data_IF_570603650061
#
_entry.id   IF_570603650061
#
_cell.length_a   1.000
_cell.length_b   1.000
_cell.length_c   1.000
_cell.angle_alpha   90.00
_cell.angle_beta   90.00
_cell.angle_gamma   90.00
#
_symmetry.space_group_name_H-M   'P 1'
#
loop_
_entity.id
_entity.type
_entity.pdbx_description
1 polymer ?
#
# COMPACT_ATOMS: atom_id res chain seq x y z
N UNK A 1 40.78 21.57 35.82
CA UNK A 1 40.08 21.03 36.99
C UNK A 1 38.52 20.82 36.23
N UNK A 2 38.54 19.45 35.59
CA UNK A 2 37.29 18.59 35.43
C UNK A 2 37.67 17.79 36.02
N UNK A 3 36.60 17.24 36.71
CA UNK A 3 36.02 15.96 37.51
C UNK A 3 35.71 14.93 36.96
N UNK A 4 36.04 14.07 36.96
CA UNK A 4 35.34 12.40 36.42
C UNK A 4 34.02 12.07 36.65
N UNK A 5 32.61 12.29 35.94
CA UNK A 5 31.54 11.92 35.78
C UNK A 5 31.54 10.18 35.65
N UNK A 6 32.44 9.23 36.74
CA UNK A 6 32.36 8.11 36.55
C UNK A 6 31.16 7.36 37.50
N UNK A 7 30.02 7.59 37.97
CA UNK A 7 29.09 7.40 39.10
C UNK A 7 27.88 7.06 38.77
N UNK A 8 27.61 7.37 37.12
CA UNK A 8 25.88 7.03 37.05
C UNK A 8 25.32 5.70 36.34
N UNK A 9 26.15 4.54 36.67
CA UNK A 9 25.97 3.32 35.85
C UNK A 9 25.55 2.47 36.82
N UNK A 10 24.96 2.90 38.23
CA UNK A 10 24.19 1.98 38.98
C UNK A 10 23.08 2.59 39.77
N UNK A 11 21.75 1.90 39.10
CA UNK A 11 20.65 1.98 39.38
C UNK A 11 19.50 2.30 38.08
N UNK A 12 19.73 1.46 37.12
CA UNK A 12 18.35 1.48 36.21
C UNK A 12 18.56 -0.03 35.84
N UNK A 13 18.44 -1.09 36.97
CA UNK A 13 18.56 -2.39 36.50
C UNK A 13 16.93 -3.34 36.87
N UNK A 14 16.18 -2.09 37.44
CA UNK A 14 14.64 -2.43 37.79
C UNK A 14 13.55 -2.05 37.07
N UNK A 15 13.50 -1.29 35.82
CA UNK A 15 12.23 -0.66 35.52
C UNK A 15 12.08 -1.58 33.85
N UNK A 16 13.04 -2.27 33.38
CA UNK A 16 12.20 -2.84 31.95
C UNK A 16 11.81 -4.22 32.01
N UNK A 17 10.97 -4.61 32.61
CA UNK A 17 10.56 -6.09 32.45
C UNK A 17 10.67 -6.47 30.63
N UNK A 18 11.73 -6.39 30.02
CA UNK A 18 12.03 -6.86 28.66
C UNK A 18 11.10 -8.26 28.55
N UNK A 19 9.77 -8.10 28.22
CA UNK A 19 9.31 -9.07 27.68
C UNK A 19 10.40 -9.20 26.56
N UNK A 20 10.88 -10.87 26.47
CA UNK A 20 11.15 -11.09 25.43
C UNK A 20 10.34 -11.43 24.39
N UNK A 21 10.05 -10.24 23.37
CA UNK A 21 8.91 -10.48 22.53
C UNK A 21 9.97 -11.47 21.60
N UNK A 22 9.80 -12.31 20.95
CA UNK A 22 10.70 -13.82 20.00
C UNK A 22 9.74 -12.59 18.53
N UNK A 23 10.65 -11.89 18.75
CA UNK A 23 10.61 -10.74 16.85
C UNK A 23 11.15 -11.85 15.40
N UNK A 24 9.96 -11.68 15.17
CA UNK A 24 9.78 -12.79 13.55
C UNK A 24 11.09 -12.01 12.96
N UNK A 25 12.28 -13.64 12.70
CA UNK A 25 13.24 -13.70 11.81
C UNK A 25 13.12 -13.47 10.40
N UNK A 26 11.37 -13.13 10.35
CA UNK A 26 11.52 -12.47 9.23
C UNK A 26 11.02 -11.29 9.18
N UNK A 27 11.87 -10.52 8.06
CA UNK A 27 11.72 -8.97 8.24
C UNK A 27 9.98 -9.15 7.78
N UNK A 28 9.26 -8.03 8.85
CA UNK A 28 7.51 -7.94 8.60
C UNK A 28 7.55 -7.74 6.87
N UNK A 29 8.34 -7.05 6.55
CA UNK A 29 8.08 -6.10 4.87
C UNK A 29 7.99 -7.60 3.96
N UNK A 30 8.59 -8.79 4.39
CA UNK A 30 8.39 -9.64 3.56
C UNK A 30 7.53 -10.91 3.86
N UNK A 31 6.80 -10.75 4.71
CA UNK A 31 5.91 -11.53 5.41
C UNK A 31 4.33 -11.73 3.96
N UNK A 32 4.21 -10.68 3.81
CA UNK A 32 3.21 -10.66 1.89
C UNK A 32 3.10 -9.75 1.23
N UNK A 33 3.52 -10.13 0.38
CA UNK A 33 3.72 -9.51 -0.74
C UNK A 33 2.58 -9.23 -1.79
N UNK A 34 2.41 -8.27 -2.49
CA UNK A 34 0.77 -7.94 -3.08
C UNK A 34 0.97 -8.76 -4.20
N UNK A 35 -0.01 -9.40 -4.39
CA UNK A 35 -0.14 -10.14 -6.52
C UNK A 35 -0.63 -9.35 -7.22
N UNK A 36 0.49 -9.00 -7.81
CA UNK A 36 -0.31 -7.69 -8.77
C UNK A 36 -0.32 -8.21 -10.23
N UNK A 37 -2.12 -8.07 -10.92
CA UNK A 37 -2.66 -8.54 -12.29
C UNK A 37 -2.38 -7.37 -12.79
N UNK A 38 -2.08 -7.82 -13.95
CA UNK A 38 -1.65 -6.74 -15.14
C UNK A 38 -2.32 -7.32 -16.87
N UNK A 39 -3.61 -8.30 -15.98
CA UNK A 39 -4.09 -8.80 -17.43
C UNK A 39 -4.51 -7.27 -18.46
N UNK A 40 -4.76 -6.35 -18.18
CA UNK A 40 -5.48 -5.70 -18.39
C UNK A 40 -4.36 -5.13 -19.68
N UNK A 41 -3.23 -4.95 -19.21
CA UNK A 41 -2.16 -4.30 -20.10
C UNK A 41 -2.32 -4.56 -21.61
N UNK A 42 -1.78 -3.86 -22.60
CA UNK A 42 -1.72 -3.83 -23.61
C UNK A 42 -3.07 -4.29 -24.29
N UNK A 43 -3.77 -4.53 -23.73
CA UNK A 43 -5.81 -4.89 -24.15
C UNK A 43 -6.43 -3.72 -24.68
N UNK A 44 -6.21 -2.86 -24.14
CA UNK A 44 -6.92 -1.35 -23.93
C UNK A 44 -7.33 -1.10 -25.66
N UNK A 45 -6.33 -1.19 -26.70
CA UNK A 45 -6.64 -1.22 -28.28
C UNK A 45 -8.09 -2.06 -28.50
N UNK A 46 -7.87 -3.42 -28.15
CA UNK A 46 -8.64 -4.63 -28.68
C UNK A 46 -10.22 -3.99 -28.09
N UNK A 47 -9.54 -3.46 -26.41
CA UNK A 47 -11.24 -3.88 -25.78
C UNK A 47 -12.34 -2.24 -26.18
N UNK A 48 -11.72 -1.20 -26.70
CA UNK A 48 -12.06 0.11 -26.83
C UNK A 48 -13.48 -0.30 -26.72
N UNK A 49 -14.13 -0.77 -27.68
CA UNK A 49 -15.76 0.06 -27.73
C UNK A 49 -16.61 -0.80 -26.13
N UNK A 50 -16.21 -1.81 -25.54
CA UNK A 50 -16.44 -2.45 -24.23
C UNK A 50 -15.70 -2.37 -23.11
N UNK A 51 -14.82 -1.74 -23.26
CA UNK A 51 -13.79 -2.04 -21.97
C UNK A 51 -14.48 -2.01 -20.67
N UNK A 52 -15.50 -1.29 -20.39
CA UNK A 52 -16.32 -1.13 -18.85
C UNK A 52 -16.97 -2.47 -18.75
N UNK A 53 -17.51 -3.04 -19.44
CA UNK A 53 -18.76 -4.22 -19.64
C UNK A 53 -17.27 -5.73 -19.41
N UNK A 54 -15.65 -5.75 -20.27
CA UNK A 54 -15.28 -6.52 -20.30
C UNK A 54 -14.08 -6.32 -18.11
N UNK A 55 -14.27 -5.02 -18.20
CA UNK A 55 -13.54 -5.14 -16.38
C UNK A 55 -14.48 -5.55 -15.51
N UNK A 56 -15.68 -4.99 -15.70
CA UNK A 56 -16.84 -5.48 -14.55
C UNK A 56 -17.08 -7.10 -14.51
N UNK A 57 -17.42 -7.77 -16.24
CA UNK A 57 -16.91 -9.04 -15.95
C UNK A 57 -15.68 -10.12 -15.39
N UNK A 58 -14.43 -9.44 -15.88
CA UNK A 58 -13.38 -9.47 -15.37
C UNK A 58 -13.14 -9.48 -14.11
N UNK A 59 -13.58 -8.61 -13.24
CA UNK A 59 -13.85 -8.55 -11.88
C UNK A 59 -14.87 -9.34 -11.09
N UNK A 60 -15.77 -9.63 -11.70
CA UNK A 60 -16.95 -10.42 -10.88
C UNK A 60 -16.34 -11.73 -11.29
N UNK A 61 -16.12 -12.28 -12.52
CA UNK A 61 -15.26 -13.73 -12.56
C UNK A 61 -13.89 -13.99 -11.66
N UNK A 62 -13.04 -13.17 -11.06
CA UNK A 62 -11.83 -13.48 -10.04
C UNK A 62 -11.89 -12.59 -9.15
N UNK A 63 -12.58 -12.03 -8.84
CA UNK A 63 -12.38 -10.80 -7.53
C UNK A 63 -14.06 -10.70 -6.95
N UNK A 64 -14.53 -11.48 -7.00
CA UNK A 64 -16.47 -11.23 -6.66
C UNK A 64 -16.28 -11.56 -5.25
N UNK A 65 -15.26 -12.21 -4.35
CA UNK A 65 -15.06 -12.24 -2.92
C UNK A 65 -14.06 -11.19 -2.44
N UNK A 66 -13.65 -9.93 -3.05
CA UNK A 66 -12.83 -8.86 -2.39
C UNK A 66 -13.44 -7.54 -2.29
N UNK A 67 -13.23 -7.11 -1.20
CA UNK A 67 -13.10 -5.57 -1.40
C UNK A 67 -12.51 -4.56 -2.24
N UNK A 68 -13.28 -3.65 -3.49
CA UNK A 68 -12.84 -3.70 -4.56
C UNK A 68 -12.44 -2.29 -3.96
N UNK A 69 -11.02 -1.52 -3.90
CA UNK A 69 -10.95 -0.02 -3.29
C UNK A 69 -10.22 0.48 -4.83
N UNK A 70 -10.69 1.35 -5.31
CA UNK A 70 -9.99 2.36 -6.42
C UNK A 70 -9.42 3.65 -5.84
N UNK A 71 -7.72 3.66 -6.34
CA UNK A 71 -6.60 4.40 -6.03
C UNK A 71 -6.48 5.53 -7.13
N UNK A 72 -6.02 6.88 -6.88
CA UNK A 72 -5.79 8.34 -7.51
C UNK A 72 -4.93 8.79 -7.07
N UNK A 73 -4.05 9.50 -7.50
CA UNK A 73 -2.68 10.13 -6.98
C UNK A 73 -2.63 11.54 -8.04
N UNK A 74 -3.22 13.01 -7.28
CA UNK A 74 -2.76 13.83 -8.15
C UNK A 74 -2.02 15.02 -7.47
N UNK A 75 -1.01 15.03 -8.56
CA UNK A 75 0.12 15.66 -8.42
C UNK A 75 -0.11 17.52 -8.25
N UNK A 76 -1.06 18.03 -9.35
CA UNK A 76 -1.56 19.18 -9.42
C UNK A 76 -2.52 19.62 -7.79
N UNK A 77 -3.17 18.59 -7.29
CA UNK A 77 -3.75 19.31 -5.87
C UNK A 77 -2.86 18.44 -4.87
N UNK A 78 -1.40 17.94 -4.78
CA UNK A 78 -1.06 16.93 -3.75
C UNK A 78 -1.48 16.48 -3.17
N UNK A 79 -2.50 15.38 -3.62
CA UNK A 79 -3.32 14.62 -3.10
C UNK A 79 -3.47 13.47 -3.45
N UNK A 80 -3.79 12.22 -2.70
CA UNK A 80 -4.39 11.14 -3.27
C UNK A 80 -5.60 10.91 -2.89
N UNK A 81 -6.31 9.98 -3.74
CA UNK A 81 -8.24 9.69 -3.16
C UNK A 81 -8.03 8.01 -3.13
N UNK A 82 -9.05 8.12 -2.82
CA UNK A 82 -9.39 6.63 -2.04
C UNK A 82 -10.95 6.16 -1.98
N UNK A 83 -11.09 5.15 -2.85
CA UNK A 83 -13.16 5.13 -3.23
C UNK A 83 -13.25 3.31 -2.79
N UNK A 84 -13.99 3.25 -1.97
CA UNK A 84 -14.44 1.85 -1.43
C UNK A 84 -15.97 2.23 -1.84
N UNK A 85 -16.67 1.58 -3.48
CA UNK A 85 -18.06 1.99 -3.46
C UNK A 85 -18.66 0.96 -2.30
N UNK A 86 -18.78 0.05 -2.41
CA UNK A 86 -19.25 -1.19 -1.64
C UNK A 86 -19.79 -0.66 -0.07
N UNK A 87 -18.85 0.33 0.21
CA UNK A 87 -18.84 0.82 1.68
C UNK A 87 -19.29 2.43 1.85
N UNK A 88 -19.17 2.70 0.33
CA UNK A 88 -19.96 4.35 0.05
C UNK A 88 -18.42 5.60 0.69
N UNK A 89 -17.68 4.71 1.10
CA UNK A 89 -16.47 5.21 1.27
C UNK A 89 -15.48 6.07 0.77
N UNK A 90 -15.04 7.03 0.92
CA UNK A 90 -13.99 8.22 0.43
C UNK A 90 -13.54 8.88 1.08
N UNK A 91 -11.80 8.59 0.82
CA UNK A 91 -10.65 9.12 1.11
C UNK A 91 -10.31 10.39 0.37
N UNK A 92 -9.44 11.23 0.70
CA UNK A 92 -8.66 12.28 0.50
C UNK A 92 -7.44 12.88 1.45
N UNK A 93 -6.22 12.39 1.24
CA UNK A 93 -5.04 12.48 1.59
C UNK A 93 -4.14 13.52 1.08
N UNK A 94 -3.48 14.62 2.02
CA UNK A 94 -2.66 15.14 1.31
C UNK A 94 -1.20 14.90 1.64
N UNK A 95 0.16 14.79 0.46
CA UNK A 95 0.81 14.50 0.85
C UNK A 95 1.87 15.94 0.12
N UNK A 96 3.42 15.41 0.48
CA UNK A 96 3.95 17.16 0.05
C UNK A 96 4.20 17.50 -0.97
N UNK A 97 4.47 19.06 -1.59
CA UNK A 97 4.41 19.32 -2.15
C UNK A 97 6.01 19.02 -2.71
N UNK A 98 6.16 18.72 -4.36
CA UNK A 98 7.54 17.94 -4.42
C UNK A 98 6.97 16.78 -5.38
N UNK A 99 6.33 16.41 -5.80
CA UNK A 99 6.32 14.96 -5.82
C UNK A 99 5.90 14.99 -7.52
N UNK A 100 6.55 14.28 -8.34
CA UNK A 100 6.36 13.29 -9.55
C UNK A 100 5.18 12.31 -9.51
N UNK A 101 4.78 12.54 -10.68
CA UNK A 101 2.96 11.47 -10.84
C UNK A 101 3.15 10.05 -10.33
N UNK A 102 4.50 9.46 -10.72
CA UNK A 102 4.63 7.85 -10.32
C UNK A 102 4.80 8.08 -8.40
N UNK A 103 5.36 9.18 -7.72
CA UNK A 103 5.17 8.93 -6.62
C UNK A 103 3.87 9.46 -5.92
N UNK A 104 3.41 10.54 -6.30
CA UNK A 104 1.81 10.17 -6.13
C UNK A 104 0.84 9.12 -6.04
N UNK A 105 0.87 8.39 -7.01
CA UNK A 105 -0.10 7.19 -7.53
C UNK A 105 0.69 5.94 -6.25
N UNK A 106 1.93 5.38 -6.21
CA UNK A 106 2.58 4.86 -5.46
C UNK A 106 2.56 5.72 -3.62
N UNK A 107 2.31 6.95 -3.55
CA UNK A 107 1.52 7.35 -2.35
C UNK A 107 -0.14 6.81 -2.01
N UNK A 108 -0.72 6.82 -3.21
CA UNK A 108 -1.78 6.61 -3.00
C UNK A 108 -2.25 5.06 -2.64
N UNK A 109 -1.54 4.07 -3.46
CA UNK A 109 -1.49 2.74 -3.05
C UNK A 109 -1.35 2.31 -1.51
N UNK A 110 0.52 3.30 -1.61
CA UNK A 110 0.54 2.93 -0.15
C UNK A 110 -0.34 3.48 1.10
N UNK A 111 -1.07 4.63 0.98
CA UNK A 111 -2.10 5.06 1.74
C UNK A 111 -3.04 3.95 1.98
N UNK A 112 -3.56 3.66 0.34
CA UNK A 112 -4.72 2.98 1.20
C UNK A 112 -4.09 1.19 1.79
N UNK A 113 -3.23 0.57 1.75
CA UNK A 113 -2.47 -0.29 2.57
C UNK A 113 -2.73 -0.21 3.97
N UNK A 114 -2.19 0.93 4.22
CA UNK A 114 -2.07 1.27 5.66
C UNK A 114 -3.64 1.19 5.96
N UNK A 115 -4.85 1.42 5.20
CA UNK A 115 -6.05 1.80 5.50
C UNK A 115 -6.93 0.27 5.34
N UNK A 116 -6.07 -0.68 4.38
CA UNK A 116 -6.43 -1.80 4.41
C UNK A 116 -5.95 -2.37 5.84
N UNK A 117 -4.88 -2.20 6.50
CA UNK A 117 -4.38 -2.97 7.94
C UNK A 117 -4.84 -2.68 8.60
N UNK A 118 -5.34 -1.26 9.18
CA UNK A 118 -5.86 -0.34 9.82
C UNK A 118 -7.23 -0.65 10.27
N UNK A 119 -7.91 -1.51 8.99
CA UNK A 119 -9.29 -1.81 8.76
C UNK A 119 -9.54 -3.62 9.02
N UNK A 120 -8.52 -3.95 9.17
CA UNK A 120 -8.58 -5.42 9.06
C UNK A 120 -9.18 -5.94 7.95
N UNK A 121 -8.48 -5.94 6.75
CA UNK A 121 -9.59 -6.14 5.64
C UNK A 121 -8.61 -7.33 5.30
N UNK A 122 -9.10 -8.49 5.34
CA UNK A 122 -8.36 -10.12 4.64
C UNK A 122 -8.91 -10.06 3.29
N UNK A 123 -9.49 -9.28 2.74
CA UNK A 123 -10.15 -9.73 0.96
C UNK A 123 -10.14 -8.36 0.09
N UNK A 124 -8.87 -7.79 -0.49
CA UNK A 124 -9.19 -6.48 -0.98
C UNK A 124 -8.26 -6.70 -2.40
N UNK A 125 -9.12 -6.03 -3.28
CA UNK A 125 -8.50 -5.75 -4.29
C UNK A 125 -8.40 -4.03 -4.84
N UNK A 126 -6.54 -3.77 -4.93
CA UNK A 126 -6.60 -2.12 -5.31
C UNK A 126 -6.95 -2.12 -6.88
N UNK A 127 -7.29 -1.07 -6.95
CA UNK A 127 -6.99 -0.70 -8.67
C UNK A 127 -6.96 0.74 -9.08
N UNK A 128 -5.42 0.59 -9.49
CA UNK A 128 -4.67 1.78 -9.83
C UNK A 128 -4.76 1.57 -10.98
N UNK A 129 -4.64 3.07 -12.05
CA UNK A 129 -4.47 2.94 -13.81
C UNK A 129 -2.77 3.46 -13.98
N UNK A 130 -2.06 3.27 -12.92
CA UNK A 130 -0.48 3.51 -12.60
C UNK A 130 0.06 2.19 -13.23
N UNK A 131 0.29 1.84 -14.53
CA UNK A 131 1.28 0.90 -15.10
C UNK A 131 1.94 0.81 -14.38
N UNK A 132 3.08 1.71 -14.45
CA UNK A 132 4.73 1.98 -13.54
C UNK A 132 4.79 1.44 -12.32
N UNK A 133 3.29 1.81 -11.24
CA UNK A 133 3.72 1.22 -9.79
C UNK A 133 3.18 0.07 -10.09
N UNK A 134 2.35 -0.62 -10.59
CA UNK A 134 2.13 -2.01 -10.70
C UNK A 134 3.40 -3.00 -11.28
N UNK A 135 4.22 -2.41 -12.34
CA UNK A 135 5.31 -2.84 -12.77
C UNK A 135 6.44 -3.25 -11.78
N UNK A 136 6.76 -2.22 -10.85
CA UNK A 136 7.73 -1.72 -10.22
C UNK A 136 7.81 -2.44 -8.64
N UNK A 137 5.87 -2.76 -8.79
CA UNK A 137 5.44 -3.59 -7.60
C UNK A 137 5.72 -5.05 -7.69
N UNK A 138 5.24 -5.71 -9.16
CA UNK A 138 5.39 -6.88 -9.90
C UNK A 138 6.97 -7.32 -9.88
N UNK A 139 7.92 -6.49 -9.97
CA UNK A 139 9.50 -6.57 -10.26
C UNK A 139 10.31 -6.77 -9.34
N UNK A 140 9.60 -6.24 -7.96
CA UNK A 140 9.81 -6.46 -6.56
C UNK A 140 9.83 -7.53 -6.03
N UNK A 141 8.65 -7.81 -6.25
CA UNK A 141 7.76 -9.26 -5.68
C UNK A 141 9.10 -10.92 -6.44
N UNK A 142 9.02 -9.96 -8.33
CA UNK A 142 9.60 -11.35 -8.50
C UNK A 142 11.42 -11.57 -8.03
N UNK A 143 11.61 -10.51 -7.97
CA UNK A 143 13.27 -10.95 -7.28
C UNK A 143 13.64 -11.02 -5.97
N UNK A 144 12.35 -11.60 -5.54
CA UNK A 144 12.79 -11.89 -3.67
C UNK A 144 12.44 -13.85 -4.28
#
# INVERSE_FOLDING_TARGET
MIQNCSSIVGNLKGIFNTLQHNISVIPPWTAYLPRVDLYFVGRKAVLQANIRLYFNEYMANHYSNSTTIYTDGSVQEAVCAIRIPELNYTQSLRFPDDYCVMSAEAYAIHSTLKLVEERDCHSTLICSDSLSCLEAIHTANSNN
#
